data_IF_208061666775
#
_entry.id   IF_208061666775
#
_cell.length_a   1.000
_cell.length_b   1.000
_cell.length_c   1.000
_cell.angle_alpha   90.00
_cell.angle_beta   90.00
_cell.angle_gamma   90.00
#
_symmetry.space_group_name_H-M   'P 1'
#
loop_
_entity.id
_entity.type
_entity.pdbx_description
1 polymer ?
#
# COMPACT_ATOMS: atom_id res chain seq x y z
N UNK A 1 7.56 -33.06 -15.56
CA UNK A 1 9.18 -32.27 -15.28
C UNK A 1 8.89 -32.89 -13.81
N UNK A 2 11.00 -33.36 -13.75
CA UNK A 2 11.49 -33.46 -12.71
C UNK A 2 11.34 -32.70 -11.59
N UNK A 3 11.42 -33.01 -10.76
CA UNK A 3 11.59 -32.30 -9.38
C UNK A 3 12.65 -31.26 -9.27
N UNK A 4 13.55 -31.47 -10.01
CA UNK A 4 14.52 -30.61 -9.99
C UNK A 4 14.69 -29.45 -11.15
N UNK A 5 14.28 -30.07 -12.49
CA UNK A 5 13.48 -28.92 -13.26
C UNK A 5 12.79 -28.30 -13.17
N UNK A 6 11.45 -28.71 -11.95
CA UNK A 6 10.72 -27.45 -11.38
C UNK A 6 11.02 -26.35 -10.27
N UNK A 7 12.31 -26.89 -9.95
CA UNK A 7 13.14 -26.19 -8.98
C UNK A 7 13.87 -25.08 -10.00
N UNK A 8 14.83 -25.40 -10.91
CA UNK A 8 15.13 -24.93 -11.49
C UNK A 8 14.49 -23.75 -11.98
N UNK A 9 13.27 -23.66 -12.73
CA UNK A 9 11.94 -22.70 -12.87
C UNK A 9 11.81 -21.80 -12.15
N UNK A 10 11.89 -22.30 -11.22
CA UNK A 10 11.18 -21.72 -9.85
C UNK A 10 12.70 -20.41 -9.93
N UNK A 11 13.45 -20.99 -9.81
CA UNK A 11 14.76 -20.13 -9.61
C UNK A 11 14.66 -18.71 -10.32
N UNK A 12 14.44 -19.33 -11.73
CA UNK A 12 14.34 -18.21 -12.86
C UNK A 12 13.07 -17.20 -12.91
N UNK A 13 12.19 -17.58 -12.30
CA UNK A 13 10.69 -17.14 -12.10
C UNK A 13 11.13 -16.01 -10.76
N UNK A 14 12.06 -16.35 -9.67
CA UNK A 14 12.59 -15.73 -8.51
C UNK A 14 13.45 -14.67 -8.98
N UNK A 15 14.06 -14.93 -10.20
CA UNK A 15 15.16 -13.44 -10.43
C UNK A 15 14.29 -12.69 -11.31
N UNK A 16 13.54 -13.34 -12.12
CA UNK A 16 12.47 -12.10 -13.29
C UNK A 16 11.97 -11.14 -12.09
N UNK A 17 11.25 -11.76 -10.81
CA UNK A 17 10.40 -11.09 -9.71
C UNK A 17 11.06 -10.59 -8.93
N UNK A 18 12.91 -10.50 -8.62
CA UNK A 18 13.79 -9.54 -7.90
C UNK A 18 14.22 -8.51 -9.07
N UNK A 19 14.09 -8.78 -10.41
CA UNK A 19 15.07 -7.80 -11.47
C UNK A 19 13.89 -6.48 -11.47
N UNK A 20 12.20 -7.13 -11.29
CA UNK A 20 11.48 -6.34 -11.28
C UNK A 20 10.34 -5.55 -10.10
N UNK A 21 11.34 -5.55 -9.25
CA UNK A 21 10.76 -5.36 -7.64
C UNK A 21 10.30 -4.22 -7.80
N UNK A 22 11.26 -2.72 -8.12
CA UNK A 22 11.07 -1.96 -8.30
C UNK A 22 10.14 -1.56 -8.89
N UNK A 23 9.47 -1.92 -10.09
CA UNK A 23 8.45 -2.11 -11.25
C UNK A 23 7.05 -2.11 -10.08
N UNK A 24 7.20 -3.08 -9.38
CA UNK A 24 6.30 -3.99 -8.51
C UNK A 24 5.55 -3.32 -7.85
N UNK A 25 6.97 -2.21 -6.93
CA UNK A 25 6.76 -1.85 -5.60
C UNK A 25 5.57 -0.35 -6.21
N UNK A 26 6.58 0.05 -7.50
CA UNK A 26 5.73 1.40 -8.52
C UNK A 26 4.76 1.11 -8.36
N UNK A 27 3.61 -0.08 -8.88
CA UNK A 27 2.94 -0.52 -9.30
C UNK A 27 1.29 -0.91 -7.95
N UNK A 28 2.03 -0.88 -7.14
CA UNK A 28 1.37 -1.15 -5.61
C UNK A 28 1.33 -0.09 -5.03
N UNK A 29 1.86 0.59 -5.04
CA UNK A 29 1.99 2.77 -4.54
C UNK A 29 0.99 3.29 -5.77
N UNK A 30 0.80 2.87 -6.87
CA UNK A 30 0.35 3.43 -7.63
C UNK A 30 -1.40 3.15 -7.42
N UNK A 31 -1.53 1.96 -7.31
CA UNK A 31 -3.20 1.05 -7.03
C UNK A 31 -3.39 1.85 -5.35
N UNK A 32 -2.66 1.58 -4.71
CA UNK A 32 -3.13 2.17 -3.02
C UNK A 32 -3.47 3.78 -3.58
N UNK A 33 -2.67 4.66 -3.88
CA UNK A 33 -2.27 6.06 -3.99
C UNK A 33 -3.97 6.79 -4.72
N UNK A 34 -3.84 5.69 -5.98
CA UNK A 34 -5.37 5.72 -6.91
C UNK A 34 -6.59 5.75 -6.04
N UNK A 35 -6.82 4.35 -5.33
CA UNK A 35 -7.82 4.20 -4.32
C UNK A 35 -8.07 5.10 -3.58
N UNK A 36 -7.07 5.62 -2.78
CA UNK A 36 -7.39 6.78 -1.61
C UNK A 36 -8.13 8.58 -2.34
N UNK A 37 -7.02 8.56 -3.33
CA UNK A 37 -7.55 9.64 -4.58
C UNK A 37 -8.87 9.61 -4.78
N UNK A 38 -9.56 8.59 -5.46
CA UNK A 38 -11.27 8.21 -5.05
C UNK A 38 -11.56 8.59 -4.00
N UNK A 39 -11.36 8.24 -3.02
CA UNK A 39 -11.88 8.53 -1.82
C UNK A 39 -11.90 10.35 -1.49
N UNK A 40 -10.91 10.60 -1.71
CA UNK A 40 -10.59 12.16 -1.71
C UNK A 40 -11.63 12.87 -2.53
N UNK A 41 -10.96 12.29 -3.63
CA UNK A 41 -11.71 13.15 -4.92
C UNK A 41 -13.93 13.27 -4.36
N UNK A 42 -14.03 12.10 -3.77
CA UNK A 42 -15.82 11.48 -3.49
C UNK A 42 -16.10 12.76 -2.39
N UNK A 43 -15.14 12.95 -1.39
CA UNK A 43 -15.31 13.19 0.12
C UNK A 43 -15.50 14.82 -0.33
N UNK A 44 -14.34 15.39 -1.38
CA UNK A 44 -14.33 17.03 -1.80
C UNK A 44 -15.12 17.21 -2.84
N UNK A 45 -15.91 16.25 -3.33
CA UNK A 45 -16.37 17.17 -5.25
C UNK A 45 -17.35 18.24 -4.79
N UNK A 46 -18.07 17.95 -3.88
CA UNK A 46 -19.23 19.28 -3.40
C UNK A 46 -19.17 20.02 -2.82
N UNK A 47 -18.57 19.90 -1.18
CA UNK A 47 -18.19 20.53 -0.57
C UNK A 47 -18.16 20.16 0.69
N UNK A 48 -16.74 20.80 1.43
CA UNK A 48 -16.37 19.65 2.26
C UNK A 48 -16.73 20.04 4.40
N UNK A 49 -17.61 19.40 4.67
CA UNK A 49 -17.91 19.73 6.41
C UNK A 49 -16.83 20.12 6.65
N UNK A 50 -16.64 20.89 7.73
CA UNK A 50 -15.77 21.63 8.81
C UNK A 50 -15.79 20.92 9.85
N UNK A 51 -16.47 19.97 10.52
CA UNK A 51 -16.26 19.27 11.10
C UNK A 51 -15.88 18.28 11.00
N UNK A 52 -15.99 17.42 9.63
CA UNK A 52 -15.42 16.32 9.03
C UNK A 52 -14.15 16.14 8.88
N UNK A 53 -13.71 17.38 8.62
CA UNK A 53 -12.16 17.63 8.15
C UNK A 53 -10.82 17.41 8.99
N UNK A 54 -11.48 17.07 10.12
CA UNK A 54 -10.87 16.99 11.76
C UNK A 54 -10.10 15.53 11.52
N UNK A 55 -11.65 14.66 11.20
CA UNK A 55 -11.20 13.01 10.96
C UNK A 55 -10.29 12.84 9.49
N UNK A 56 -10.48 13.50 8.68
CA UNK A 56 -10.12 12.84 7.42
C UNK A 56 -8.93 12.60 7.68
N UNK A 57 -7.59 12.90 8.42
CA UNK A 57 -6.38 12.76 8.38
C UNK A 57 -6.22 10.75 8.70
N UNK A 58 -7.11 10.66 9.78
CA UNK A 58 -7.32 9.08 9.97
C UNK A 58 -7.48 8.31 9.62
N UNK A 59 -9.27 9.01 8.92
CA UNK A 59 -9.65 7.81 7.58
C UNK A 59 -8.87 7.83 6.52
N UNK A 60 -8.17 8.69 6.03
CA UNK A 60 -7.25 8.82 5.30
C UNK A 60 -6.26 7.71 5.10
N UNK A 61 -5.68 7.92 6.36
CA UNK A 61 -4.49 6.69 6.34
C UNK A 61 -4.68 5.49 6.67
N UNK A 62 -6.02 5.59 7.55
CA UNK A 62 -6.30 4.09 7.38
C UNK A 62 -6.92 3.37 5.96
N UNK A 63 -7.55 4.09 5.53
CA UNK A 63 -7.39 3.75 3.84
C UNK A 63 -6.60 3.36 2.71
N UNK A 64 -5.40 4.17 3.12
CA UNK A 64 -4.20 4.20 2.27
C UNK A 64 -3.83 2.71 3.59
N UNK A 65 -3.39 2.17 4.53
CA UNK A 65 -2.88 1.02 4.61
C UNK A 65 -4.08 0.21 3.96
N UNK A 66 -5.17 0.02 3.95
CA UNK A 66 -6.29 -1.14 3.61
C UNK A 66 -5.88 -1.16 2.16
N UNK A 67 -5.70 0.26 1.04
CA UNK A 67 -5.66 0.28 -0.22
C UNK A 67 -3.76 -0.33 -0.41
N UNK A 68 -3.01 -0.61 0.57
CA UNK A 68 -2.05 -0.66 0.10
C UNK A 68 -1.72 -2.59 0.71
N UNK A 69 -2.32 -2.60 1.21
CA UNK A 69 -2.65 -4.19 1.91
C UNK A 69 -3.11 -4.54 0.21
N UNK A 70 -4.23 -4.44 -0.07
CA UNK A 70 -4.89 -4.78 -1.36
C UNK A 70 -3.84 -5.37 -2.26
N UNK A 71 -3.48 -3.92 -2.46
CA UNK A 71 -2.57 -4.42 -3.67
C UNK A 71 -1.37 -4.69 -3.26
N UNK A 72 -0.48 -5.36 -2.42
CA UNK A 72 0.41 -6.19 -2.01
C UNK A 72 -0.17 -7.44 -2.57
N UNK A 73 -1.12 -7.77 -1.98
CA UNK A 73 -2.02 -9.58 -2.40
C UNK A 73 -2.31 -9.23 -3.55
N UNK A 74 -2.70 -8.47 -4.60
CA UNK A 74 -2.49 -8.42 -5.63
C UNK A 74 -1.17 -9.05 -6.48
N UNK A 75 -0.51 -8.16 -6.29
CA UNK A 75 0.79 -7.54 -7.01
C UNK A 75 2.15 -8.55 -6.51
N UNK A 76 1.99 -9.02 -5.44
CA UNK A 76 3.14 -9.52 -4.63
C UNK A 76 2.29 -10.85 -4.19
N UNK A 77 1.20 -10.77 -3.05
CA UNK A 77 1.23 -12.34 -2.14
C UNK A 77 0.73 -13.42 -3.66
N UNK A 78 -0.03 -12.52 -4.88
CA UNK A 78 -0.73 -13.70 -5.69
C UNK A 78 0.34 -14.30 -6.82
N UNK A 79 1.09 -13.83 -6.91
CA UNK A 79 2.32 -14.30 -7.67
C UNK A 79 2.94 -16.01 -6.59
N UNK A 80 3.31 -15.34 -5.52
CA UNK A 80 3.99 -16.04 -4.24
C UNK A 80 2.47 -17.05 -4.18
N UNK A 81 1.79 -17.22 -4.50
CA UNK A 81 0.72 -18.27 -4.05
C UNK A 81 0.96 -19.14 -4.76
N UNK A 82 0.88 -18.59 -6.45
CA UNK A 82 0.80 -19.43 -7.33
C UNK A 82 2.07 -20.57 -7.55
N UNK A 83 3.27 -19.85 -6.80
CA UNK A 83 4.97 -20.67 -6.96
C UNK A 83 4.51 -22.00 -5.78
N UNK A 84 4.07 -21.12 -4.52
CA UNK A 84 3.61 -22.25 -3.42
C UNK A 84 3.22 -23.26 -3.88
N UNK A 85 1.87 -23.37 -4.08
CA UNK A 85 0.78 -23.90 -4.97
C UNK A 85 1.34 -25.31 -5.82
N UNK A 86 2.36 -24.54 -6.83
CA UNK A 86 3.24 -25.56 -7.43
C UNK A 86 4.15 -26.47 -6.87
N UNK A 87 4.48 -26.22 -6.21
CA UNK A 87 5.90 -26.60 -5.24
C UNK A 87 5.12 -27.35 -4.65
N UNK A 88 3.95 -27.23 -3.71
CA UNK A 88 3.02 -27.74 -2.55
C UNK A 88 2.73 -29.17 -3.20
N UNK A 89 2.07 -28.82 -4.49
CA UNK A 89 2.13 -30.43 -5.41
C UNK A 89 2.84 -31.06 -5.74
N UNK A 90 3.82 -30.49 -6.25
CA UNK A 90 5.35 -31.26 -6.54
C UNK A 90 5.99 -32.20 -5.23
N UNK A 91 6.13 -31.46 -4.40
CA UNK A 91 6.76 -32.07 -3.31
C UNK A 91 6.24 -32.25 -2.06
N UNK A 92 4.74 -32.36 -1.73
CA UNK A 92 4.27 -31.98 -0.50
C UNK A 92 5.04 -31.88 0.58
N UNK A 93 5.06 -32.66 1.76
CA UNK A 93 5.45 -32.48 3.09
C UNK A 93 6.83 -31.60 2.83
N UNK A 94 7.82 -32.23 2.12
CA UNK A 94 8.87 -31.36 1.87
C UNK A 94 9.12 -30.25 1.68
N UNK A 95 7.99 -29.75 1.30
CA UNK A 95 7.72 -28.26 1.20
C UNK A 95 7.74 -27.54 2.48
N UNK A 96 8.13 -26.48 2.66
CA UNK A 96 8.36 -25.93 4.25
C UNK A 96 8.24 -24.35 4.01
N UNK A 97 7.86 -24.08 3.44
CA UNK A 97 7.38 -22.53 2.28
C UNK A 97 6.59 -21.80 3.63
N UNK A 98 6.58 -20.58 4.58
CA UNK A 98 5.08 -20.62 5.05
C UNK A 98 4.80 -19.21 4.25
N UNK A 99 3.56 -19.36 3.70
CA UNK A 99 3.27 -18.13 3.09
C UNK A 99 2.42 -17.19 3.85
N UNK A 100 1.99 -17.78 5.15
CA UNK A 100 1.14 -16.84 6.37
C UNK A 100 1.74 -16.05 6.70
N UNK A 101 3.18 -16.42 7.17
CA UNK A 101 4.35 -15.40 7.62
C UNK A 101 4.26 -14.58 6.68
N UNK A 102 4.40 -14.32 5.26
CA UNK A 102 4.74 -13.60 4.28
C UNK A 102 3.75 -12.27 4.26
N UNK A 103 2.29 -13.20 4.30
CA UNK A 103 1.10 -12.04 4.75
C UNK A 103 0.50 -11.67 5.69
N UNK A 104 1.13 -12.21 7.20
CA UNK A 104 1.15 -11.34 7.96
C UNK A 104 1.93 -9.96 8.27
N UNK A 105 3.62 -10.53 7.15
CA UNK A 105 4.12 -9.32 7.07
C UNK A 105 3.65 -8.15 6.33
N UNK A 106 2.98 -8.43 5.12
CA UNK A 106 2.04 -7.12 4.42
C UNK A 106 0.77 -6.62 5.69
N UNK A 107 -0.16 -6.87 6.21
CA UNK A 107 -1.06 -6.28 7.67
C UNK A 107 -0.04 -5.55 8.66
N UNK A 108 1.35 -6.38 8.93
CA UNK A 108 1.98 -5.03 9.16
C UNK A 108 2.75 -4.01 9.02
N UNK A 109 2.73 -4.05 7.55
CA UNK A 109 3.18 -3.18 7.07
C UNK A 109 2.08 -1.74 6.55
N UNK A 110 1.26 -2.66 6.60
CA UNK A 110 -0.18 -1.40 6.54
C UNK A 110 -0.75 -0.84 7.41
N UNK A 111 -0.46 -1.57 8.84
CA UNK A 111 -0.70 -0.62 9.80
C UNK A 111 0.63 0.11 10.61
N UNK A 112 1.58 -0.17 9.67
CA UNK A 112 3.00 1.30 9.93
C UNK A 112 2.06 2.21 8.90
N UNK A 113 2.19 1.88 7.71
CA UNK A 113 1.63 3.07 6.85
C UNK A 113 0.72 3.92 7.56
N UNK A 114 0.12 3.37 8.18
CA UNK A 114 -1.02 3.98 9.04
C UNK A 114 -0.99 4.76 9.74
N UNK A 115 -0.12 4.47 10.75
CA UNK A 115 0.20 4.80 11.66
C UNK A 115 1.80 6.64 11.45
N UNK A 116 2.05 6.12 10.16
CA UNK A 116 3.35 7.00 9.91
C UNK A 116 2.67 8.05 9.06
N UNK A 117 1.48 7.49 8.46
CA UNK A 117 1.18 8.94 7.20
C UNK A 117 0.13 9.50 7.76
N UNK A 118 -0.57 9.03 9.03
CA UNK A 118 -1.46 10.26 10.02
C UNK A 118 -1.11 11.61 10.04
N UNK A 119 -0.02 11.55 10.76
CA UNK A 119 0.67 13.02 10.65
C UNK A 119 1.69 13.91 9.27
N UNK A 120 1.66 13.17 8.06
CA UNK A 120 1.66 13.25 7.40
C UNK A 120 0.20 14.20 6.76
N UNK A 121 -0.66 13.54 7.11
CA UNK A 121 -2.08 13.90 6.16
C UNK A 121 -2.69 15.12 7.24
N UNK A 122 -2.23 15.13 8.42
CA UNK A 122 -2.89 16.13 9.67
C UNK A 122 -2.29 17.44 8.89
N UNK A 123 -0.90 17.57 8.30
CA UNK A 123 -0.38 18.50 9.03
C UNK A 123 -0.67 19.05 7.01
N UNK A 124 -0.67 18.08 5.88
CA UNK A 124 -1.53 18.49 4.67
C UNK A 124 -2.80 19.32 4.85
N UNK A 125 -3.67 18.78 5.79
CA UNK A 125 -4.96 19.25 5.83
C UNK A 125 -4.66 20.67 6.88
N UNK A 126 -3.79 20.72 7.49
CA UNK A 126 -3.71 22.17 8.56
C UNK A 126 -3.53 23.14 7.51
N UNK A 127 -2.63 22.71 6.34
CA UNK A 127 -2.10 23.56 5.18
C UNK A 127 -3.46 23.60 4.67
N UNK A 128 -4.31 23.69 4.08
CA UNK A 128 -5.54 23.59 3.41
C UNK A 128 -6.48 23.95 3.78
N UNK A 129 -6.73 24.09 5.19
CA UNK A 129 -7.53 25.04 5.84
C UNK A 129 -7.17 26.64 5.85
N UNK A 130 -7.97 27.36 5.89
CA UNK A 130 -7.85 28.90 6.04
C UNK A 130 -7.74 28.87 7.69
N UNK A 131 -6.62 29.62 7.60
CA UNK A 131 -6.03 30.51 8.84
C UNK A 131 -7.12 30.92 9.64
N UNK A 132 -6.50 31.09 10.65
CA UNK A 132 -7.49 32.08 11.58
C UNK A 132 -8.13 33.33 11.43
N UNK A 133 -7.28 34.34 10.43
CA UNK A 133 -8.22 35.54 9.45
C UNK A 133 -9.40 34.92 9.06
N UNK A 134 -9.46 34.17 8.33
CA UNK A 134 -11.03 33.50 7.42
C UNK A 134 -11.66 33.63 8.23
N UNK A 135 -11.70 32.60 9.57
CA UNK A 135 -12.53 31.99 10.60
C UNK A 135 -13.14 33.49 10.88
N UNK A 136 -12.35 34.28 11.49
CA UNK A 136 -12.67 35.37 11.95
C UNK A 136 -13.80 36.41 11.01
N UNK A 137 -13.51 36.56 9.63
CA UNK A 137 -13.98 37.27 8.91
C UNK A 137 -15.66 36.81 8.47
N UNK A 138 -15.47 35.20 8.45
CA UNK A 138 -16.74 34.75 8.49
C UNK A 138 -17.95 35.16 9.75
N UNK A 139 -16.92 34.93 11.14
CA UNK A 139 -17.56 35.29 12.56
C UNK A 139 -18.05 36.41 12.64
N UNK A 140 -17.31 37.62 11.64
CA UNK A 140 -18.01 38.64 11.97
C UNK A 140 -19.30 39.02 11.21
N UNK A 141 -19.75 38.44 9.80
CA UNK A 141 -20.99 38.30 9.23
C UNK A 141 -22.18 38.30 9.76
N UNK A 142 -23.35 39.31 10.91
CA UNK A 142 -24.03 39.80 11.64
C UNK A 142 -25.13 39.12 10.61
N UNK A 143 -25.28 39.10 9.03
CA UNK A 143 -26.18 38.50 8.06
C UNK A 143 -26.06 36.92 8.15
N UNK A 144 -26.71 36.47 8.59
CA UNK A 144 -27.29 34.78 8.66
C UNK A 144 -27.14 34.75 7.26
N UNK A 145 -27.63 35.10 6.23
CA UNK A 145 -28.23 34.69 4.78
C UNK A 145 -26.64 34.82 4.23
N UNK A 146 -25.88 36.23 4.27
CA UNK A 146 -24.92 35.79 4.05
C UNK A 146 -23.68 34.82 4.48
N UNK A 147 -23.75 34.76 5.32
CA UNK A 147 -23.09 33.97 6.27
C UNK A 147 -23.45 32.30 5.37
N UNK A 148 -24.68 32.31 5.47
CA UNK A 148 -25.20 30.82 4.75
C UNK A 148 -24.34 30.48 3.21
N UNK A 149 -24.88 31.58 2.33
CA UNK A 149 -24.66 31.80 0.86
C UNK A 149 -23.01 31.51 1.23
N UNK A 150 -22.00 32.32 1.49
CA UNK A 150 -20.72 32.30 1.56
C UNK A 150 -20.24 31.19 2.20
N UNK A 151 -20.99 30.05 2.94
CA UNK A 151 -20.23 28.95 4.03
C UNK A 151 -19.94 27.88 2.42
N UNK A 152 -20.93 27.97 1.61
CA UNK A 152 -21.14 26.91 0.80
C UNK A 152 -20.25 27.29 -0.10
N UNK A 153 -19.48 28.39 -0.34
CA UNK A 153 -18.79 28.69 -1.39
C UNK A 153 -16.79 28.77 -0.91
N UNK A 154 -16.84 29.45 0.69
CA UNK A 154 -15.25 28.52 1.27
C UNK A 154 -15.86 27.36 1.68
N UNK A 155 -16.38 26.28 1.77
CA UNK A 155 -16.13 25.19 1.77
C UNK A 155 -15.77 24.78 0.38
N UNK A 156 -16.24 25.03 -0.42
CA UNK A 156 -15.55 24.31 -1.98
C UNK A 156 -14.71 24.81 -2.31
N UNK A 157 -14.14 25.81 -1.38
CA UNK A 157 -12.81 26.53 -2.29
C UNK A 157 -11.78 25.64 -1.24
N UNK A 158 -12.38 25.24 0.32
CA UNK A 158 -11.72 24.51 1.30
C UNK A 158 -11.17 23.24 0.50
N UNK A 159 -12.56 22.72 0.34
CA UNK A 159 -12.46 21.12 -0.53
C UNK A 159 -11.05 20.96 -2.60
N UNK A 160 -11.21 21.77 -2.21
CA UNK A 160 -10.15 22.54 -3.64
C UNK A 160 -8.61 22.18 -3.24
N UNK A 161 -8.79 23.07 -1.96
CA UNK A 161 -7.34 23.03 -1.61
C UNK A 161 -7.07 22.31 -0.98
N UNK A 162 -7.44 21.37 -0.29
CA UNK A 162 -7.79 20.13 -0.16
C UNK A 162 -6.45 19.23 -0.96
N UNK A 163 -7.67 19.04 -1.98
CA UNK A 163 -7.31 18.56 -3.27
C UNK A 163 -6.15 18.94 -3.64
N UNK A 164 -5.88 20.08 -3.92
CA UNK A 164 -4.25 20.52 -4.52
C UNK A 164 -3.16 20.14 -3.66
N UNK A 165 -3.01 19.73 -2.05
CA UNK A 165 -2.36 19.68 -1.19
C UNK A 165 -2.49 17.86 -1.36
N UNK A 166 -3.11 17.50 -1.22
CA UNK A 166 -3.38 16.02 -1.73
C UNK A 166 -2.44 15.40 -2.81
N UNK A 167 -3.07 16.21 -3.70
CA UNK A 167 -2.14 16.02 -5.23
C UNK A 167 -0.60 16.10 -4.80
N UNK A 168 -0.24 17.34 -4.28
CA UNK A 168 1.28 17.82 -4.01
C UNK A 168 2.01 16.45 -3.84
N UNK A 169 1.04 16.26 -2.58
CA UNK A 169 1.90 15.26 -1.60
C UNK A 169 2.08 14.05 -2.63
N UNK A 170 1.28 13.70 -3.55
CA UNK A 170 1.72 12.25 -4.40
C UNK A 170 3.08 11.99 -4.79
N UNK A 171 4.01 12.98 -4.79
CA UNK A 171 5.66 12.91 -5.55
C UNK A 171 6.19 12.51 -4.19
N UNK A 172 6.28 12.46 -3.08
CA UNK A 172 6.59 12.70 -1.50
C UNK A 172 6.31 11.46 -1.38
N UNK A 173 5.09 11.02 -1.10
CA UNK A 173 4.43 9.46 -0.71
C UNK A 173 4.48 8.58 -1.54
N UNK A 174 4.13 8.97 -2.93
CA UNK A 174 4.82 7.26 -3.60
C UNK A 174 5.75 6.52 -3.33
N UNK A 175 6.80 7.51 -3.69
CA UNK A 175 8.15 7.02 -4.53
C UNK A 175 8.41 6.12 -2.65
N UNK A 176 7.74 6.21 -1.42
CA UNK A 176 8.64 5.65 -0.44
C UNK A 176 7.38 4.44 0.13
N UNK A 177 5.96 4.39 -0.18
CA UNK A 177 5.18 3.50 -0.45
C UNK A 177 5.72 2.26 -1.61
N UNK A 178 6.09 2.97 -2.62
CA UNK A 178 7.29 1.76 -3.84
C UNK A 178 8.06 1.13 -3.02
N UNK A 179 9.22 1.91 -2.28
CA UNK A 179 10.39 1.34 -1.36
C UNK A 179 9.94 0.30 -0.33
N UNK A 180 8.66 0.50 0.56
CA UNK A 180 8.05 -0.51 1.37
C UNK A 180 7.82 -1.62 0.87
N UNK A 181 7.03 -1.68 -0.44
CA UNK A 181 6.58 -2.88 -1.31
C UNK A 181 7.45 -3.47 -2.13
N UNK A 182 8.78 -2.86 -2.27
CA UNK A 182 9.87 -3.35 -2.69
C UNK A 182 10.56 -4.53 -2.03
N UNK A 183 10.69 -3.52 -1.22
CA UNK A 183 11.36 -4.23 0.49
C UNK A 183 10.94 -5.99 0.59
N UNK A 184 9.30 -5.65 0.86
CA UNK A 184 8.62 -6.61 1.12
C UNK A 184 8.43 -7.69 0.15
N UNK A 185 8.64 -7.41 -0.97
CA UNK A 185 8.63 -8.76 -2.22
C UNK A 185 10.27 -9.32 -2.00
N UNK A 186 11.33 -8.74 -1.76
CA UNK A 186 12.37 -9.30 -2.04
C UNK A 186 12.73 -9.84 -0.71
N UNK A 187 12.39 -9.40 0.31
CA UNK A 187 12.41 -10.57 1.93
C UNK A 187 11.31 -11.49 1.33
N UNK A 188 10.17 -11.96 1.22
CA UNK A 188 9.28 -12.36 0.78
C UNK A 188 9.83 -13.98 -0.38
N UNK A 189 10.66 -13.15 -0.94
CA UNK A 189 11.61 -14.17 -2.61
C UNK A 189 12.73 -14.56 -1.63
N UNK A 190 13.53 -14.13 -0.50
CA UNK A 190 14.10 -14.56 0.23
C UNK A 190 14.05 -15.97 0.98
N UNK A 191 12.65 -15.60 1.95
CA UNK A 191 12.54 -16.69 2.26
C UNK A 191 12.25 -17.64 1.32
N UNK A 192 11.26 -17.64 0.59
CA UNK A 192 11.37 -18.71 -0.56
C UNK A 192 12.37 -19.26 -1.32
N UNK A 193 13.55 -18.45 -1.59
CA UNK A 193 14.81 -19.08 -2.13
C UNK A 193 15.19 -20.01 -1.11
N UNK A 194 15.49 -19.95 0.21
CA UNK A 194 15.71 -20.75 1.44
C UNK A 194 14.92 -21.75 1.45
N UNK A 195 13.41 -21.86 1.81
CA UNK A 195 12.77 -23.15 1.29
C UNK A 195 13.34 -23.85 -0.01
N UNK A 196 13.60 -23.25 -0.94
CA UNK A 196 13.89 -23.83 -1.93
C UNK A 196 15.40 -24.82 -1.58
N UNK A 197 16.13 -23.95 -1.15
CA UNK A 197 17.24 -24.56 -1.45
C UNK A 197 17.26 -25.45 -0.46
N UNK A 198 16.69 -25.47 0.64
CA UNK A 198 16.26 -26.67 1.47
C UNK A 198 15.92 -27.85 0.62
N UNK A 199 15.03 -28.26 -0.06
CA UNK A 199 14.45 -29.24 -1.07
C UNK A 199 15.42 -29.60 -1.91
N UNK A 200 16.19 -28.64 -2.08
CA UNK A 200 17.43 -28.99 -3.51
C UNK A 200 17.99 -29.95 -2.95
N UNK A 201 18.83 -29.56 -1.87
CA UNK A 201 19.99 -29.82 -1.21
C UNK A 201 19.33 -31.75 -0.59
N UNK A 202 18.09 -31.77 0.04
CA UNK A 202 17.38 -32.96 0.26
C UNK A 202 17.06 -34.18 -0.78
N UNK A 203 17.08 -33.42 -2.64
CA UNK A 203 16.54 -34.05 -2.84
C UNK A 203 18.15 -34.95 -3.72
N UNK A 204 19.19 -33.96 -3.62
CA UNK A 204 20.56 -34.06 -3.83
C UNK A 204 21.27 -35.38 -3.08
N UNK A 205 21.07 -35.43 -1.94
CA UNK A 205 21.34 -36.39 -0.57
C UNK A 205 20.71 -37.71 -0.65
N UNK A 206 19.50 -37.84 -1.30
CA UNK A 206 18.41 -39.12 -1.60
C UNK A 206 19.08 -39.53 -3.21
N UNK A 207 19.44 -38.58 -4.09
CA UNK A 207 19.99 -39.25 -5.19
C UNK A 207 21.80 -39.90 -4.98
N UNK A 208 22.59 -39.20 -4.00
CA UNK A 208 23.54 -39.78 -3.96
C UNK A 208 23.57 -41.17 -3.03
N UNK A 209 22.29 -41.58 -2.51
CA UNK A 209 22.73 -42.68 -1.12
C UNK A 209 21.56 -43.91 -1.75
N UNK A 210 21.21 -43.30 -3.34
CA UNK A 210 20.56 -44.42 -4.11
C UNK A 210 21.04 -45.15 -5.20
N UNK A 211 22.33 -44.20 -4.99
CA UNK A 211 24.14 -44.95 -6.64
C UNK A 211 24.52 -45.37 -5.73
#
# INVERSE_FOLDING_TARGET
MTALNLIKHHQAELQDLEARAGDIGLFVARDAWDALESEVEACTKDSVRRNFIDDMPDAWALQLGMAFDEACAKWIEQPLYALDDSMREAMGERWCYDINRSSMQSLLQSLRIHNQYEAEFELLIKQAKPGLPGIVRGAWIDDEGYAFDHMGEGSTRDGRRVREQFYAARNQVLPRLAAVASDFLLRSLLLYRTALGGVQAGLLREQQSTS
#
